data_IF_023207681588
#
_entry.id   IF_023207681588
#
_cell.length_a   1.000
_cell.length_b   1.000
_cell.length_c   1.000
_cell.angle_alpha   90.00
_cell.angle_beta   90.00
_cell.angle_gamma   90.00
#
_symmetry.space_group_name_H-M   'P 1'
#
loop_
_entity.id
_entity.type
_entity.pdbx_description
1 polymer ?
#
# COMPACT_ATOMS: atom_id res chain seq x y z
N UNK A 1 0.37 -6.84 18.81
CA UNK A 1 0.24 -5.50 19.15
C UNK A 1 0.95 -4.74 18.21
N UNK A 2 0.23 -3.97 17.55
CA UNK A 2 0.31 -2.86 15.85
C UNK A 2 0.79 -1.42 17.15
N UNK A 3 2.14 -1.23 16.87
CA UNK A 3 2.85 -0.11 17.55
C UNK A 3 2.08 0.94 16.22
N UNK A 4 1.90 2.14 17.10
CA UNK A 4 1.42 3.26 16.14
C UNK A 4 2.70 4.26 16.13
N UNK A 5 2.82 4.27 14.78
CA UNK A 5 3.53 5.64 13.65
C UNK A 5 3.62 6.52 13.49
N UNK A 6 2.71 7.67 14.62
CA UNK A 6 2.11 8.60 13.68
C UNK A 6 3.11 9.64 13.19
N UNK A 7 4.71 9.85 13.06
CA UNK A 7 5.41 10.52 12.06
C UNK A 7 5.45 10.18 10.81
N UNK A 8 5.71 8.35 10.34
CA UNK A 8 5.65 7.89 9.58
C UNK A 8 4.64 7.59 8.84
N UNK A 9 3.40 7.76 9.21
CA UNK A 9 2.20 8.47 8.82
C UNK A 9 2.02 9.71 8.01
N UNK A 10 2.46 10.29 9.15
CA UNK A 10 2.39 12.02 8.83
C UNK A 10 3.32 12.29 7.34
N UNK A 11 4.89 11.36 7.35
CA UNK A 11 5.73 11.47 6.48
C UNK A 11 4.74 10.99 4.89
N UNK A 12 4.25 10.17 5.02
CA UNK A 12 3.20 9.18 3.20
C UNK A 12 2.33 10.31 3.43
N UNK A 13 1.49 10.86 4.25
CA UNK A 13 0.32 11.69 3.86
C UNK A 13 1.11 12.23 3.59
N UNK A 14 2.01 13.34 3.46
CA UNK A 14 2.55 14.60 3.16
C UNK A 14 3.17 14.55 2.18
N UNK A 15 3.93 13.11 1.72
CA UNK A 15 4.42 12.78 0.37
C UNK A 15 3.28 12.68 -0.78
N UNK A 16 2.07 12.21 -0.30
CA UNK A 16 0.85 11.84 -1.58
C UNK A 16 0.35 13.08 -1.68
N UNK A 17 0.30 13.92 -0.97
CA UNK A 17 -0.20 15.76 -0.80
C UNK A 17 0.69 16.41 -1.85
N UNK A 18 2.28 15.98 -2.42
CA UNK A 18 3.36 16.82 -2.86
C UNK A 18 3.14 15.83 -3.79
N UNK A 19 2.90 14.64 -4.03
CA UNK A 19 3.23 13.79 -5.42
C UNK A 19 2.11 12.74 -5.84
N UNK A 20 1.77 12.22 -6.92
CA UNK A 20 0.36 11.17 -7.07
C UNK A 20 0.64 9.93 -7.02
N UNK A 21 2.10 9.74 -6.67
CA UNK A 21 2.72 8.20 -6.39
C UNK A 21 3.71 8.65 -5.16
N UNK A 22 3.55 7.60 -4.09
CA UNK A 22 4.57 7.32 -3.28
C UNK A 22 5.13 5.58 -3.23
N UNK A 23 6.63 5.92 -3.20
CA UNK A 23 7.15 4.38 -2.83
C UNK A 23 7.32 4.03 -1.81
N UNK A 24 7.31 3.38 -0.77
CA UNK A 24 7.98 2.81 0.59
C UNK A 24 8.97 2.19 0.42
N UNK A 25 10.09 2.25 0.53
CA UNK A 25 11.36 1.48 0.27
C UNK A 25 11.95 1.74 1.53
N UNK A 26 12.86 -0.07 1.67
CA UNK A 26 13.44 -0.69 2.96
C UNK A 26 13.53 -2.32 3.17
N UNK A 27 14.59 -2.59 3.84
CA UNK A 27 14.23 -4.13 4.00
C UNK A 27 13.57 -4.79 4.52
N UNK A 28 13.69 -5.91 3.57
CA UNK A 28 12.61 -6.81 4.28
C UNK A 28 12.19 -6.80 5.91
N UNK A 29 11.13 -7.22 6.00
CA UNK A 29 10.29 -7.41 7.62
C UNK A 29 10.32 -6.05 8.20
N UNK A 30 11.14 -4.44 7.96
CA UNK A 30 11.05 -3.41 8.79
C UNK A 30 9.56 -2.88 8.90
N UNK A 31 8.69 -3.44 8.41
CA UNK A 31 7.06 -2.93 8.65
C UNK A 31 6.75 -2.14 7.71
N UNK A 32 6.83 -1.95 6.14
CA UNK A 32 6.46 -1.16 5.05
C UNK A 32 5.43 -1.70 4.89
N UNK A 33 4.64 -2.95 5.05
CA UNK A 33 3.38 -3.43 4.61
C UNK A 33 2.93 -2.94 6.01
N UNK A 34 3.02 -3.06 7.25
CA UNK A 34 2.02 -2.49 7.94
C UNK A 34 1.57 -1.06 8.43
N UNK A 35 3.01 -0.67 7.96
CA UNK A 35 2.68 1.16 7.82
C UNK A 35 1.69 1.55 6.51
N UNK A 36 1.79 0.93 4.89
CA UNK A 36 1.06 0.42 4.27
C UNK A 36 -0.42 0.54 4.47
N UNK A 37 -0.88 -0.46 5.49
CA UNK A 37 -1.65 -1.23 6.01
C UNK A 37 -2.90 -0.08 7.06
N UNK A 38 -1.93 1.07 7.72
CA UNK A 38 -2.76 2.13 8.14
C UNK A 38 -2.88 3.06 7.83
N UNK A 39 -2.76 3.47 5.98
CA UNK A 39 -3.19 4.62 5.67
C UNK A 39 -4.84 3.74 4.60
N UNK A 40 -4.37 2.37 4.03
CA UNK A 40 -5.32 1.95 2.91
C UNK A 40 -5.42 0.74 4.05
N UNK A 41 -7.19 -0.50 4.83
CA UNK A 41 -6.94 -1.59 4.72
C UNK A 41 -7.00 -2.08 4.06
N UNK A 42 -6.21 -3.20 4.60
CA UNK A 42 -5.90 -4.58 3.56
C UNK A 42 -7.27 -5.34 2.58
N UNK A 43 -8.03 -5.05 3.36
CA UNK A 43 -9.48 -6.08 2.62
C UNK A 43 -10.25 -4.47 1.62
N UNK A 44 -9.62 -3.35 1.98
CA UNK A 44 -10.12 -2.48 0.67
C UNK A 44 -10.04 -2.66 -0.81
N UNK A 45 -11.06 -2.45 -1.51
CA UNK A 45 -11.05 -2.45 -2.75
C UNK A 45 -10.12 -1.66 -3.33
N UNK A 46 -9.20 -0.80 -2.86
CA UNK A 46 -8.40 -0.04 -3.57
C UNK A 46 -6.53 -0.53 -2.76
N UNK A 47 -7.04 -1.76 -2.13
CA UNK A 47 -5.67 -2.33 -1.78
C UNK A 47 -5.49 -3.59 -2.78
N UNK A 48 -4.11 -3.29 -3.46
CA UNK A 48 -3.73 -4.91 -3.88
C UNK A 48 -2.47 -5.28 -3.63
N UNK A 49 -2.67 -6.66 -3.55
CA UNK A 49 -1.64 -7.14 -2.55
C UNK A 49 -1.37 -7.54 -3.96
N UNK A 50 0.45 -7.27 -4.75
CA UNK A 50 0.76 -8.01 -5.72
C UNK A 50 0.83 -9.41 -5.57
N UNK A 51 1.31 -10.30 -4.20
CA UNK A 51 1.28 -11.48 -4.01
C UNK A 51 0.12 -12.67 -3.96
N UNK A 52 -1.40 -12.21 -4.56
CA UNK A 52 -2.29 -12.71 -4.41
C UNK A 52 -2.88 -12.57 -6.15
N UNK A 53 -2.79 -14.03 -6.32
CA UNK A 53 -3.12 -14.05 -7.67
C UNK A 53 -3.74 -13.87 -8.51
N UNK A 54 -5.05 -13.41 -7.90
CA UNK A 54 -6.65 -12.83 -8.22
C UNK A 54 -6.06 -11.55 -8.50
N UNK A 55 -5.47 -10.92 -7.93
CA UNK A 55 -4.95 -9.56 -8.00
C UNK A 55 -3.72 -9.35 -9.06
N UNK A 56 -3.05 -10.37 -9.23
CA UNK A 56 -1.85 -10.47 -10.85
C UNK A 56 -2.29 -10.31 -11.77
N UNK A 57 -3.61 -11.18 -11.68
CA UNK A 57 -4.71 -11.78 -12.97
C UNK A 57 -5.38 -10.52 -13.34
N UNK A 58 -5.83 -9.90 -12.19
CA UNK A 58 -6.61 -8.49 -12.70
C UNK A 58 -5.41 -7.53 -13.37
N UNK A 59 -4.26 -7.31 -13.20
CA UNK A 59 -3.21 -6.52 -13.34
C UNK A 59 -2.52 -6.74 -14.90
N UNK A 60 -2.74 -8.08 -15.04
CA UNK A 60 -2.10 -8.78 -16.60
C UNK A 60 -2.77 -8.63 -17.72
N UNK A 61 -4.37 -8.13 -17.03
CA UNK A 61 -5.49 -7.93 -18.15
C UNK A 61 -6.33 -6.77 -17.78
N UNK A 62 -6.14 -5.68 -17.78
CA UNK A 62 -6.52 -4.33 -17.39
C UNK A 62 -7.37 -3.87 -17.78
N UNK A 63 -7.84 -4.21 -19.57
CA UNK A 63 -8.93 -3.90 -20.10
C UNK A 63 -10.35 -4.68 -19.83
N UNK A 64 -10.86 -5.81 -19.04
CA UNK A 64 -11.37 -6.29 -19.24
C UNK A 64 -12.23 -6.70 -17.94
N UNK A 65 -11.91 -5.80 -16.66
CA UNK A 65 -12.57 -5.83 -15.41
C UNK A 65 -13.90 -4.53 -15.48
N UNK A 66 -14.81 -4.77 -15.89
CA UNK A 66 -16.04 -4.05 -15.52
C UNK A 66 -16.84 -4.40 -14.17
#
# INVERSE_FOLDING_TARGET
MKIDRPHLRQTVTSALRRSRAVVLVGPRQVGKTTLARSLVPANSANYFDLEDPRVEAQFAAPLTTI
#
